data_IF_709441240235
#
_entry.id   IF_709441240235
#
_cell.length_a   1.000
_cell.length_b   1.000
_cell.length_c   1.000
_cell.angle_alpha   90.00
_cell.angle_beta   90.00
_cell.angle_gamma   90.00
#
_symmetry.space_group_name_H-M   'P 1'
#
loop_
_entity.id
_entity.type
_entity.pdbx_description
1 polymer ?
#
# COMPACT_ATOMS: atom_id res chain seq x y z
N UNK A 1 -47.75 34.59 10.87
CA UNK A 1 -47.54 33.86 9.78
C UNK A 1 -45.93 33.85 8.85
N UNK A 2 -45.59 35.24 8.55
CA UNK A 2 -44.62 35.46 7.92
C UNK A 2 -43.38 35.22 8.59
N UNK A 3 -43.05 35.60 9.95
CA UNK A 3 -42.20 36.13 10.98
C UNK A 3 -41.57 33.88 10.83
N UNK A 4 -42.81 33.14 10.99
CA UNK A 4 -42.05 31.77 10.84
C UNK A 4 -41.48 31.66 9.57
N UNK A 5 -41.94 31.88 8.61
CA UNK A 5 -41.61 31.66 7.19
C UNK A 5 -40.19 32.38 7.14
N UNK A 6 -39.94 33.79 7.85
CA UNK A 6 -38.36 34.29 7.52
C UNK A 6 -37.50 33.69 8.19
N UNK A 7 -37.72 33.16 9.37
CA UNK A 7 -36.76 32.01 10.52
C UNK A 7 -36.62 31.41 9.96
N UNK A 8 -37.66 30.36 9.53
CA UNK A 8 -37.16 29.12 8.37
C UNK A 8 -35.96 29.53 7.24
N UNK A 9 -36.83 30.52 6.38
CA UNK A 9 -35.66 30.96 5.18
C UNK A 9 -34.23 31.15 5.04
N UNK A 10 -34.47 31.65 6.71
CA UNK A 10 -32.53 32.36 7.06
C UNK A 10 -32.32 31.29 7.74
N UNK A 11 -32.42 30.23 8.48
CA UNK A 11 -32.02 29.20 8.91
C UNK A 11 -31.26 28.04 7.64
N UNK A 12 -32.43 27.87 6.46
CA UNK A 12 -31.80 27.46 5.59
C UNK A 12 -30.86 27.94 4.96
N UNK A 13 -30.73 29.45 4.79
CA UNK A 13 -29.32 30.16 4.41
C UNK A 13 -28.17 29.90 4.98
N UNK A 14 -28.36 29.77 6.24
CA UNK A 14 -27.29 29.51 7.26
C UNK A 14 -26.78 28.51 7.26
N UNK A 15 -27.50 27.15 6.51
CA UNK A 15 -27.26 26.00 6.98
C UNK A 15 -26.66 25.88 5.57
N UNK A 16 -26.80 26.12 4.26
CA UNK A 16 -26.06 26.34 3.27
C UNK A 16 -25.03 27.02 2.81
N UNK A 17 -24.78 28.02 3.65
CA UNK A 17 -23.48 28.44 3.76
C UNK A 17 -22.51 27.59 4.61
N UNK A 18 -22.84 26.93 5.69
CA UNK A 18 -21.96 26.27 6.40
C UNK A 18 -21.62 25.57 5.29
N UNK A 19 -22.52 24.17 4.80
CA UNK A 19 -22.17 23.49 3.58
C UNK A 19 -21.58 23.72 2.74
N UNK A 20 -21.37 24.93 2.09
CA UNK A 20 -20.25 25.22 1.11
C UNK A 20 -18.43 25.53 1.80
N UNK A 21 -18.78 26.11 2.54
CA UNK A 21 -17.67 26.53 3.60
C UNK A 21 -16.74 24.82 4.19
N UNK A 22 -17.67 24.18 4.48
CA UNK A 22 -17.27 22.48 4.93
C UNK A 22 -17.03 22.03 3.70
N UNK A 23 -17.40 21.71 2.99
CA UNK A 23 -17.08 21.39 0.99
C UNK A 23 -16.26 21.96 0.76
N UNK A 24 -15.72 23.25 0.54
CA UNK A 24 -14.35 23.78 0.32
C UNK A 24 -13.49 23.60 1.16
N UNK A 25 -13.58 23.54 2.28
CA UNK A 25 -12.43 23.17 3.49
C UNK A 25 -12.03 21.97 3.38
N UNK A 26 -13.15 20.89 3.16
CA UNK A 26 -12.86 19.46 2.96
C UNK A 26 -12.22 19.23 1.67
N UNK A 27 -12.89 20.08 0.63
CA UNK A 27 -11.43 19.76 -1.02
C UNK A 27 -9.94 19.85 -0.58
N UNK A 28 -9.95 20.93 -0.40
CA UNK A 28 -8.84 21.56 0.02
C UNK A 28 -7.75 21.09 1.01
N UNK A 29 -8.17 20.73 2.15
CA UNK A 29 -7.23 19.78 2.99
C UNK A 29 -6.94 18.46 2.81
N UNK A 30 -7.41 17.46 1.90
CA UNK A 30 -6.95 16.24 1.64
C UNK A 30 -6.18 16.57 0.06
N UNK A 31 -5.11 15.55 0.39
CA UNK A 31 -4.12 15.43 -0.92
C UNK A 31 -4.80 14.20 -1.73
N UNK A 32 -6.09 14.56 -2.44
CA UNK A 32 -6.87 13.12 -3.16
C UNK A 32 -6.38 13.36 -4.53
N UNK A 33 -6.47 12.16 -5.15
CA UNK A 33 -6.82 12.28 -6.61
C UNK A 33 -8.09 13.59 -7.12
N UNK A 34 -7.71 14.38 -7.79
CA UNK A 34 -8.78 15.15 -8.66
C UNK A 34 -9.72 14.72 -8.80
N UNK A 35 -10.18 13.57 -9.44
CA UNK A 35 -11.33 12.71 -9.45
C UNK A 35 -12.33 12.38 -8.48
N UNK A 36 -12.08 12.69 -7.14
CA UNK A 36 -12.64 11.72 -5.87
C UNK A 36 -12.86 13.33 -4.82
N UNK A 37 -12.36 14.46 -5.81
CA UNK A 37 -13.04 15.45 -5.39
C UNK A 37 -13.99 15.77 -5.90
N UNK A 38 -14.15 16.16 -7.40
CA UNK A 38 -15.08 16.33 -8.09
C UNK A 38 -16.25 15.49 -7.76
N UNK A 39 -15.87 14.24 -7.33
CA UNK A 39 -16.99 13.26 -7.31
C UNK A 39 -18.10 13.75 -6.03
N UNK A 40 -17.27 14.17 -4.82
CA UNK A 40 -17.68 14.38 -3.76
C UNK A 40 -18.11 15.76 -3.77
N UNK A 41 -17.78 16.61 -4.30
CA UNK A 41 -18.32 18.20 -4.63
C UNK A 41 -19.41 18.09 -5.49
N UNK A 42 -20.23 17.13 -6.37
CA UNK A 42 -20.51 16.82 -6.94
C UNK A 42 -22.25 16.52 -5.93
N UNK A 43 -22.09 15.29 -5.17
CA UNK A 43 -22.50 14.69 -4.44
C UNK A 43 -22.69 15.72 -3.24
N UNK A 44 -21.99 16.36 -2.92
CA UNK A 44 -22.50 17.34 -1.80
C UNK A 44 -23.20 18.73 -2.08
N UNK A 45 -22.93 19.01 -3.51
CA UNK A 45 -24.14 19.58 -4.10
C UNK A 45 -25.44 18.99 -4.57
N UNK A 46 -25.45 17.95 -5.14
CA UNK A 46 -27.04 17.48 -5.62
C UNK A 46 -28.01 16.93 -4.09
N UNK A 47 -27.36 16.53 -3.14
CA UNK A 47 -27.90 16.47 -1.86
C UNK A 47 -26.86 16.93 -0.52
N UNK A 48 -27.72 18.30 -0.39
CA UNK A 48 -27.27 18.93 0.73
C UNK A 48 -28.05 18.36 2.17
N UNK A 49 -27.23 18.08 2.82
CA UNK A 49 -27.36 17.26 4.60
C UNK A 49 -26.78 16.30 3.84
N UNK A 50 -27.83 15.10 3.16
CA UNK A 50 -27.46 14.12 2.90
C UNK A 50 -26.14 13.52 2.39
N UNK A 51 -25.67 14.31 1.64
CA UNK A 51 -24.25 13.80 0.88
C UNK A 51 -23.38 14.40 2.16
N UNK A 52 -23.19 15.43 3.43
CA UNK A 52 -22.06 15.26 4.20
C UNK A 52 -22.23 14.28 5.04
N UNK A 53 -23.19 13.45 5.06
CA UNK A 53 -23.16 12.34 5.75
C UNK A 53 -22.69 11.16 5.28
N UNK A 54 -23.10 10.97 4.08
CA UNK A 54 -22.53 9.77 3.32
C UNK A 54 -20.91 10.51 3.30
N UNK A 55 -20.59 11.86 2.89
CA UNK A 55 -19.33 12.03 3.42
C UNK A 55 -18.67 11.52 4.36
N UNK A 56 -19.19 11.73 5.64
CA UNK A 56 -18.29 11.47 7.26
C UNK A 56 -18.07 9.91 6.98
N UNK A 57 -19.07 9.04 6.33
CA UNK A 57 -18.69 7.58 6.55
C UNK A 57 -17.93 7.35 5.01
N UNK A 58 -18.54 7.52 4.09
CA UNK A 58 -17.67 7.18 2.66
C UNK A 58 -16.51 7.49 2.17
N UNK A 59 -16.30 9.05 2.87
CA UNK A 59 -15.40 10.26 2.31
C UNK A 59 -14.30 10.06 3.00
N UNK A 60 -14.48 9.63 4.11
CA UNK A 60 -13.01 9.55 5.01
C UNK A 60 -12.36 8.44 4.59
N UNK A 61 -10.98 8.79 3.82
CA UNK A 61 -9.66 8.27 3.54
C UNK A 61 -9.11 7.50 4.81
N UNK A 62 -9.43 5.55 5.08
CA UNK A 62 -8.58 5.33 5.93
C UNK A 62 -7.29 6.30 6.59
N UNK A 63 -6.96 6.53 7.39
CA UNK A 63 -5.83 7.07 7.79
C UNK A 63 -4.72 5.88 8.30
N UNK A 64 -3.91 6.73 6.26
CA UNK A 64 -2.71 5.95 6.33
C UNK A 64 -1.76 5.87 7.48
N UNK A 65 -1.58 6.33 8.81
CA UNK A 65 -0.79 6.16 9.54
C UNK A 65 -0.35 4.63 10.34
N UNK A 66 -1.19 4.03 10.61
CA UNK A 66 -1.27 2.76 11.19
C UNK A 66 -0.37 2.08 9.97
N UNK A 67 -0.45 2.11 8.67
CA UNK A 67 0.42 1.72 7.50
C UNK A 67 1.54 1.90 7.43
N UNK A 68 1.57 3.33 7.41
CA UNK A 68 3.39 3.61 7.83
C UNK A 68 4.22 3.28 8.80
N UNK A 69 3.22 3.41 10.03
CA UNK A 69 3.78 2.79 11.55
C UNK A 69 4.70 0.97 11.38
N UNK A 70 3.47 0.52 9.73
CA UNK A 70 4.07 -1.35 9.99
C UNK A 70 5.17 -0.96 9.43
N UNK A 71 5.24 0.01 8.00
CA UNK A 71 6.31 -0.14 7.12
C UNK A 71 7.50 0.31 7.21
N UNK A 72 7.60 0.75 8.61
CA UNK A 72 8.57 1.52 9.14
C UNK A 72 9.21 0.36 9.87
N UNK A 73 8.58 -0.54 10.88
CA UNK A 73 9.45 -1.31 11.59
C UNK A 73 10.07 -2.01 11.04
N UNK A 74 9.61 -2.79 9.65
CA UNK A 74 9.64 -3.45 8.67
C UNK A 74 10.88 -3.30 7.87
N UNK A 75 10.85 -1.78 7.64
CA UNK A 75 12.35 -1.17 7.47
C UNK A 75 13.09 -1.28 8.24
N UNK A 76 13.02 -1.12 9.53
CA UNK A 76 14.24 -1.36 10.13
C UNK A 76 15.14 -2.72 10.92
N UNK A 77 13.92 -3.62 10.74
CA UNK A 77 14.68 -5.15 10.63
C UNK A 77 15.27 -5.28 9.32
N UNK A 78 14.96 -4.67 8.32
CA UNK A 78 15.61 -4.73 7.09
C UNK A 78 16.64 -4.42 7.19
N UNK A 79 16.94 -2.50 7.46
CA UNK A 79 18.28 -2.45 7.38
C UNK A 79 19.01 -2.92 8.12
N UNK A 80 18.75 -3.37 9.62
CA UNK A 80 19.39 -3.68 10.61
C UNK A 80 20.41 -5.31 9.57
N UNK A 81 19.66 -6.27 9.03
CA UNK A 81 20.70 -7.42 8.44
C UNK A 81 21.28 -6.84 7.35
N UNK A 82 20.43 -5.51 6.41
CA UNK A 82 21.85 -5.03 5.50
C UNK A 82 23.17 -4.39 6.28
N UNK A 83 22.74 -3.86 7.01
CA UNK A 83 23.93 -3.47 7.33
C UNK A 83 24.82 -4.70 8.30
N UNK A 84 24.36 -5.38 8.52
CA UNK A 84 25.34 -6.59 9.15
C UNK A 84 26.06 -7.37 7.99
N UNK A 85 24.98 -7.94 7.15
CA UNK A 85 25.55 -8.81 5.84
C UNK A 85 26.68 -8.05 4.63
N UNK A 86 26.41 -6.01 5.14
CA UNK A 86 27.75 -5.90 4.18
C UNK A 86 28.87 -5.03 5.06
N UNK A 87 28.63 -5.66 6.64
CA UNK A 87 30.45 -5.70 7.29
C UNK A 87 30.56 -7.16 6.96
N UNK A 88 29.88 -8.05 7.36
CA UNK A 88 30.34 -9.39 6.73
C UNK A 88 31.30 -9.31 5.72
N UNK A 89 30.62 -8.79 4.48
CA UNK A 89 30.90 -8.87 3.00
C UNK A 89 32.02 -8.22 3.25
N UNK A 90 32.49 -7.12 3.62
CA UNK A 90 34.11 -6.35 4.05
C UNK A 90 35.09 -7.76 4.73
N UNK A 91 34.50 -8.02 5.63
CA UNK A 91 35.41 -9.01 6.31
C UNK A 91 35.38 -10.45 5.45
N UNK A 92 34.57 -10.82 4.80
CA UNK A 92 35.38 -11.92 3.73
C UNK A 92 34.09 -13.10 4.79
N UNK A 93 33.44 -13.14 5.43
CA UNK A 93 33.00 -14.11 6.53
C UNK A 93 31.03 -14.34 6.32
N UNK A 94 30.81 -13.47 4.51
CA UNK A 94 29.45 -13.36 4.46
C UNK A 94 29.19 -14.78 3.99
N UNK A 95 29.84 -15.67 3.40
CA UNK A 95 29.84 -16.88 2.47
C UNK A 95 29.89 -17.76 3.30
N UNK A 96 29.57 -19.36 3.01
CA UNK A 96 30.11 -20.50 3.80
C UNK A 96 31.09 -20.79 3.56
N UNK A 97 32.33 -21.40 4.23
CA UNK A 97 33.52 -21.71 3.57
C UNK A 97 33.38 -22.69 2.03
N UNK A 98 32.56 -23.28 1.86
CA UNK A 98 32.02 -24.22 0.78
C UNK A 98 32.02 -23.42 -0.65
N UNK A 99 31.11 -22.54 -0.24
CA UNK A 99 30.58 -21.44 -1.59
C UNK A 99 31.13 -19.96 -1.67
N UNK A 100 32.38 -19.86 -1.15
CA UNK A 100 33.21 -18.68 -1.31
C UNK A 100 34.26 -18.87 -2.85
N UNK A 101 33.61 -19.14 -3.75
CA UNK A 101 33.66 -19.24 -5.26
C UNK A 101 33.80 -17.63 -5.47
N UNK A 102 34.55 -16.95 -6.23
CA UNK A 102 34.60 -16.03 -6.63
C UNK A 102 33.23 -15.01 -7.40
N UNK A 103 32.68 -16.26 -7.95
CA UNK A 103 31.76 -16.09 -9.00
C UNK A 103 30.16 -15.56 -7.91
N UNK A 104 30.19 -16.67 -6.76
CA UNK A 104 29.02 -16.50 -5.90
C UNK A 104 29.01 -15.50 -5.23
N UNK A 105 30.25 -15.06 -5.26
CA UNK A 105 30.89 -13.82 -4.82
C UNK A 105 30.26 -12.34 -4.93
N UNK A 106 30.82 -12.58 -6.26
CA UNK A 106 30.35 -11.37 -7.21
C UNK A 106 28.75 -10.74 -7.29
N UNK A 107 28.26 -12.42 -7.39
CA UNK A 107 26.99 -12.11 -7.31
C UNK A 107 26.21 -11.89 -6.11
N UNK A 108 26.43 -12.04 -4.63
CA UNK A 108 26.13 -11.73 -3.56
C UNK A 108 26.44 -10.36 -3.37
N UNK A 109 27.68 -10.01 -3.76
CA UNK A 109 27.67 -8.50 -3.75
C UNK A 109 26.98 -7.45 -4.11
N UNK A 110 26.74 -7.34 -5.99
CA UNK A 110 25.53 -7.29 -6.65
C UNK A 110 24.53 -7.27 -6.28
N UNK A 111 23.69 -8.40 -5.42
CA UNK A 111 22.54 -7.98 -5.57
C UNK A 111 22.06 -7.35 -4.27
N UNK A 112 22.97 -7.54 -3.59
CA UNK A 112 23.21 -7.05 -1.65
C UNK A 112 23.41 -5.25 -2.03
N UNK A 113 24.44 -4.89 -3.18
CA UNK A 113 24.38 -3.36 -3.30
C UNK A 113 22.97 -2.72 -3.99
N UNK A 114 22.92 -3.75 -5.30
CA UNK A 114 21.87 -3.13 -5.81
C UNK A 114 20.32 -2.91 -5.66
N UNK A 115 19.70 -4.62 -5.19
CA UNK A 115 18.89 -4.51 -4.79
C UNK A 115 18.42 -4.68 -3.30
N UNK A 116 19.17 -4.16 -2.29
CA UNK A 116 19.13 -4.77 -0.80
C UNK A 116 18.85 -5.83 -0.59
N UNK A 117 18.95 -7.35 -1.53
CA UNK A 117 18.78 -8.33 -1.48
C UNK A 117 19.68 -9.25 -0.44
N UNK A 118 18.46 -9.08 1.05
CA UNK A 118 19.86 -9.87 2.20
C UNK A 118 19.76 -11.55 1.30
N UNK A 119 20.95 -12.05 1.55
CA UNK A 119 21.00 -13.56 1.49
C UNK A 119 20.25 -14.55 2.41
N UNK A 120 20.26 -15.64 2.18
CA UNK A 120 19.66 -16.61 2.79
C UNK A 120 20.12 -17.89 2.46
N UNK A 121 20.80 -18.59 3.45
CA UNK A 121 20.76 -20.20 3.33
C UNK A 121 20.01 -21.16 3.79
N UNK A 122 20.47 -22.60 2.49
CA UNK A 122 19.58 -23.24 3.60
C UNK A 122 17.89 -23.20 2.42
N UNK A 123 17.76 -22.83 1.52
CA UNK A 123 16.51 -22.37 1.02
C UNK A 123 16.27 -23.81 0.25
N UNK A 124 14.82 -23.67 0.54
CA UNK A 124 14.20 -24.94 -0.31
C UNK A 124 13.15 -24.26 -1.67
N UNK A 125 13.93 -24.90 -2.28
CA UNK A 125 13.76 -24.14 -3.94
C UNK A 125 13.41 -25.44 -5.00
N UNK A 126 12.42 -24.99 -5.24
CA UNK A 126 11.42 -25.89 -6.83
C UNK A 126 11.73 -25.04 -8.14
N UNK A 127 12.39 -25.54 -8.95
CA UNK A 127 12.15 -25.51 -10.27
C UNK A 127 11.37 -25.79 -10.77
N UNK A 128 10.52 -24.87 -11.91
CA UNK A 128 9.71 -25.64 -12.70
C UNK A 128 10.07 -25.30 -14.53
N UNK A 129 9.96 -25.87 -14.70
CA UNK A 129 10.19 -25.55 -16.52
C UNK A 129 9.35 -25.36 -17.16
N UNK A 130 7.78 -26.08 -16.41
CA UNK A 130 6.56 -25.86 -17.55
C UNK A 130 5.23 -25.27 -16.66
N UNK A 131 4.58 -24.51 -17.18
CA UNK A 131 3.61 -23.67 -16.98
C UNK A 131 2.62 -23.82 -16.28
N UNK A 132 2.21 -24.97 -16.94
CA UNK A 132 0.99 -26.04 -16.38
C UNK A 132 1.40 -26.50 -15.13
N UNK A 133 2.19 -26.85 -14.84
CA UNK A 133 2.67 -27.58 -13.62
C UNK A 133 2.88 -26.69 -12.53
N UNK A 134 3.52 -25.63 -13.27
CA UNK A 134 3.67 -24.12 -12.20
C UNK A 134 2.51 -23.88 -11.50
N UNK A 135 1.64 -23.49 -12.21
CA UNK A 135 -0.23 -23.80 -12.03
C UNK A 135 -0.85 -24.35 -11.11
N UNK A 136 -0.59 -26.00 -11.19
CA UNK A 136 -1.26 -26.32 -10.77
C UNK A 136 -0.60 -26.77 -9.26
N UNK A 137 0.30 -26.94 -8.86
CA UNK A 137 1.26 -26.72 -7.92
C UNK A 137 0.61 -25.04 -6.90
N UNK A 138 0.70 -24.10 -7.40
CA UNK A 138 0.34 -22.97 -7.31
C UNK A 138 -1.17 -23.09 -6.40
N UNK A 139 -2.06 -23.31 -7.10
CA UNK A 139 -3.70 -24.16 -6.94
C UNK A 139 -3.61 -24.75 -5.68
N UNK A 140 -2.53 -25.42 -5.87
CA UNK A 140 -2.30 -26.67 -4.28
C UNK A 140 -1.74 -25.95 -2.95
N UNK A 141 -1.29 -25.19 -3.37
CA UNK A 141 -0.22 -24.69 -2.24
C UNK A 141 -1.26 -23.56 -1.92
N UNK A 142 -2.38 -22.33 -2.40
CA UNK A 142 -3.27 -21.85 -2.06
C UNK A 142 -4.46 -22.45 -1.44
N UNK A 143 -4.76 -23.52 -1.67
CA UNK A 143 -5.54 -24.50 -1.24
C UNK A 143 -5.11 -25.19 0.01
N UNK A 144 -4.05 -25.71 0.05
CA UNK A 144 -3.01 -25.91 1.83
C UNK A 144 -3.61 -25.06 2.95
N UNK A 145 -3.12 -23.15 2.14
CA UNK A 145 -2.29 -22.24 3.37
C UNK A 145 -3.37 -22.47 4.29
N UNK A 146 -3.12 -22.48 5.52
CA UNK A 146 -3.51 -21.92 6.93
C UNK A 146 -3.70 -20.61 7.34
N UNK A 147 -2.66 -19.63 7.10
CA UNK A 147 -2.62 -18.28 7.59
C UNK A 147 -3.14 -17.51 6.70
N UNK A 148 -1.68 -17.34 5.59
CA UNK A 148 -2.14 -16.55 4.58
C UNK A 148 -1.59 -16.62 3.25
N UNK A 149 -1.92 -15.78 2.15
CA UNK A 149 -1.00 -16.59 0.89
C UNK A 149 -1.18 -14.67 0.27
N UNK A 150 0.05 -14.81 -0.29
CA UNK A 150 0.65 -13.20 -1.03
C UNK A 150 0.76 -13.80 -2.29
N UNK A 151 0.03 -13.83 -2.95
CA UNK A 151 -0.11 -13.90 -4.46
C UNK A 151 0.52 -12.33 -5.25
N UNK A 152 1.51 -12.66 -6.11
CA UNK A 152 2.16 -11.49 -7.49
C UNK A 152 2.35 -12.18 -8.60
N UNK A 153 1.59 -12.08 -9.49
CA UNK A 153 1.36 -12.93 -10.77
C UNK A 153 1.76 -10.71 -12.18
N UNK A 154 2.29 -11.16 -12.91
CA UNK A 154 2.32 -10.13 -14.21
C UNK A 154 1.81 -11.07 -15.56
N UNK A 155 1.29 -10.28 -16.25
CA UNK A 155 0.72 -10.93 -17.80
C UNK A 155 1.77 -9.97 -18.60
N UNK A 156 2.40 -11.26 -19.05
CA UNK A 156 3.02 -10.98 -20.15
C UNK A 156 2.40 -11.90 -21.31
N UNK A 157 1.69 -10.88 -21.84
CA UNK A 157 1.24 -11.04 -23.42
C UNK A 157 2.67 -10.81 -24.62
N UNK A 158 2.52 -12.52 -25.02
CA UNK A 158 3.21 -12.04 -26.34
C UNK A 158 2.52 -11.35 -27.76
N UNK A 159 2.96 -10.34 -28.54
CA UNK A 159 2.12 -10.11 -29.72
C UNK A 159 2.82 -11.07 -30.88
#
# INVERSE_FOLDING_TARGET
MILTWDIIRRTIEVLWIINIAFAVWTVFRSRRSVVATWAWMLVLTVLPGIGFILYLFFGRQLSHDEIFAIQEEQKKVQRHYLAEQRDMLKEHDLLPEKERLPRVRMLSELNLNNDDAILTFDNQVKVFISGPELFDQMITDIKNAKKSVSLRVVLVKSF
#
